data_IF_514250900386
#
_entry.id   IF_514250900386
#
_cell.length_a   1.000
_cell.length_b   1.000
_cell.length_c   1.000
_cell.angle_alpha   90.00
_cell.angle_beta   90.00
_cell.angle_gamma   90.00
#
_symmetry.space_group_name_H-M   'P 1'
#
loop_
_entity.id
_entity.type
_entity.pdbx_description
1 polymer ?
#
# COMPACT_ATOMS: atom_id res chain seq x y z
N UNK A 1 18.19 15.94 0.84
CA UNK A 1 17.11 16.92 0.41
C UNK A 1 16.28 16.14 0.69
N UNK A 2 14.66 16.42 1.27
CA UNK A 2 13.33 16.03 0.88
C UNK A 2 12.50 15.56 -0.31
N UNK A 3 11.89 14.56 -0.05
CA UNK A 3 11.00 14.03 -1.57
C UNK A 3 10.95 15.37 -2.15
N UNK A 4 9.88 16.18 -1.36
CA UNK A 4 9.26 17.11 -1.98
C UNK A 4 10.31 18.26 -2.81
N UNK A 5 11.39 18.66 -1.96
CA UNK A 5 12.62 19.04 -2.62
C UNK A 5 12.69 18.50 -4.00
N UNK A 6 13.07 17.23 -3.91
CA UNK A 6 13.67 16.31 -5.10
C UNK A 6 12.28 16.49 -6.36
N UNK A 7 11.08 16.79 -5.78
CA UNK A 7 9.94 16.49 -7.28
C UNK A 7 9.99 18.38 -7.50
N UNK A 8 10.00 19.06 -6.59
CA UNK A 8 10.28 20.21 -6.68
C UNK A 8 11.26 20.62 -7.92
N UNK A 9 12.72 20.56 -7.54
CA UNK A 9 13.48 20.35 -8.73
C UNK A 9 13.60 19.72 -9.60
N UNK A 10 12.70 19.05 -10.17
CA UNK A 10 12.76 18.05 -11.76
C UNK A 10 11.69 18.56 -12.15
N UNK A 11 10.72 19.03 -11.56
CA UNK A 11 9.30 20.00 -12.43
C UNK A 11 10.11 21.25 -12.65
N UNK A 12 10.96 22.24 -12.10
CA UNK A 12 11.61 23.10 -12.11
C UNK A 12 12.69 23.31 -13.10
N UNK A 13 13.30 21.64 -13.86
CA UNK A 13 14.09 21.18 -14.95
C UNK A 13 13.60 21.24 -16.28
N UNK A 14 12.43 20.94 -15.96
CA UNK A 14 11.09 20.51 -16.74
C UNK A 14 10.89 22.02 -17.98
N UNK A 15 11.18 21.52 -19.47
CA UNK A 15 10.96 22.88 -20.40
C UNK A 15 9.59 22.87 -20.69
N UNK A 16 8.34 21.96 -20.22
CA UNK A 16 7.30 21.58 -20.57
C UNK A 16 6.34 20.97 -19.42
N UNK A 17 5.20 20.96 -19.44
CA UNK A 17 4.22 20.54 -18.67
C UNK A 17 4.99 19.09 -17.78
N UNK A 18 4.74 19.54 -16.91
CA UNK A 18 5.08 18.32 -15.94
C UNK A 18 4.82 18.06 -14.52
N UNK A 19 4.82 16.89 -14.42
CA UNK A 19 4.49 16.46 -12.55
C UNK A 19 5.77 15.45 -12.36
N UNK A 20 6.20 15.16 -10.88
CA UNK A 20 6.79 14.43 -10.18
C UNK A 20 6.44 13.94 -9.27
N UNK A 21 6.53 12.55 -9.13
CA UNK A 21 6.19 11.70 -8.09
C UNK A 21 7.71 11.33 -7.41
N UNK A 22 7.43 11.88 -5.93
CA UNK A 22 8.90 11.06 -5.12
C UNK A 22 8.74 10.55 -4.31
N UNK A 23 8.46 8.73 -4.12
CA UNK A 23 9.15 8.16 -3.06
C UNK A 23 10.23 7.68 -2.34
N UNK A 24 10.07 8.09 -1.47
CA UNK A 24 11.55 8.01 -0.18
C UNK A 24 11.33 6.46 0.81
N UNK A 25 11.51 6.01 0.63
CA UNK A 25 11.74 4.61 1.69
C UNK A 25 13.14 4.05 2.53
N UNK A 26 12.91 4.10 3.39
CA UNK A 26 13.46 3.04 4.59
C UNK A 26 12.89 2.17 5.13
N UNK A 27 13.50 1.06 4.47
CA UNK A 27 12.16 -0.54 5.00
C UNK A 27 13.41 -1.47 5.61
N UNK A 28 12.56 -2.40 6.97
CA UNK A 28 13.45 -3.55 6.98
C UNK A 28 12.57 -4.57 7.82
N UNK A 29 13.29 -5.88 7.17
CA UNK A 29 12.58 -7.14 6.91
C UNK A 29 13.48 -8.02 8.15
N UNK A 30 12.66 -8.71 9.24
CA UNK A 30 13.38 -9.97 9.51
C UNK A 30 12.51 -10.92 9.15
N UNK A 31 12.85 -11.46 8.57
CA UNK A 31 11.98 -13.14 8.16
C UNK A 31 12.77 -14.26 8.95
N UNK A 32 11.94 -15.50 9.26
CA UNK A 32 11.71 -16.08 9.90
C UNK A 32 11.07 -17.31 9.09
N UNK A 33 11.70 -18.55 9.35
CA UNK A 33 11.29 -19.74 8.88
C UNK A 33 11.67 -20.88 9.28
N UNK A 34 10.72 -21.76 9.83
CA UNK A 34 10.90 -23.22 10.73
C UNK A 34 11.50 -22.97 12.49
N UNK A 35 10.91 -21.31 12.33
CA UNK A 35 11.22 -20.50 14.02
C UNK A 35 12.67 -20.31 13.97
N UNK A 36 13.54 -20.42 12.89
CA UNK A 36 14.60 -19.65 12.73
C UNK A 36 14.75 -18.14 12.23
N UNK A 37 15.67 -16.90 12.54
CA UNK A 37 15.51 -16.22 11.98
C UNK A 37 16.38 -15.81 10.62
N UNK A 38 15.90 -15.80 9.50
CA UNK A 38 17.13 -16.11 8.22
C UNK A 38 17.57 -15.01 7.84
N UNK A 39 17.09 -14.44 7.23
CA UNK A 39 17.20 -13.13 6.28
C UNK A 39 16.92 -10.99 7.04
N UNK A 40 17.78 -10.88 7.98
CA UNK A 40 17.32 -9.36 7.99
C UNK A 40 17.84 -8.72 6.29
N UNK A 41 16.68 -7.54 6.36
CA UNK A 41 17.03 -6.64 4.90
C UNK A 41 16.77 -5.29 5.24
N UNK A 42 17.70 -4.22 4.83
CA UNK A 42 17.51 -3.35 4.97
C UNK A 42 17.61 -2.35 3.87
N UNK A 43 16.86 -1.79 3.36
CA UNK A 43 16.08 -1.51 1.64
C UNK A 43 15.75 0.22 2.28
N UNK A 44 16.87 0.93 1.40
CA UNK A 44 17.45 2.20 0.96
C UNK A 44 16.91 2.97 -0.32
N UNK A 45 16.27 3.71 -0.18
CA UNK A 45 15.28 4.05 -2.37
C UNK A 45 14.96 5.22 -2.03
N UNK A 46 15.22 5.82 -3.59
CA UNK A 46 14.68 7.24 -3.64
C UNK A 46 13.66 6.28 -4.73
N UNK A 47 12.96 6.54 -5.29
CA UNK A 47 12.37 6.98 -6.51
C UNK A 47 11.23 8.00 -7.03
N UNK A 48 12.12 8.21 -8.13
CA UNK A 48 11.36 9.64 -9.28
C UNK A 48 10.44 8.99 -10.15
N UNK A 49 9.20 8.99 -10.15
CA UNK A 49 8.70 9.11 -11.72
C UNK A 49 8.62 10.46 -12.20
N UNK A 50 8.40 10.65 -13.56
CA UNK A 50 7.69 11.88 -13.91
C UNK A 50 7.06 11.80 -15.27
N UNK A 51 6.00 12.65 -14.88
CA UNK A 51 4.66 12.13 -16.41
C UNK A 51 5.23 13.95 -17.34
N UNK A 52 5.38 13.90 -18.03
CA UNK A 52 5.78 14.66 -19.32
C UNK A 52 4.40 15.01 -20.06
N UNK A 53 3.77 16.36 -20.01
CA UNK A 53 2.36 16.55 -20.45
C UNK A 53 2.50 17.28 -21.98
N UNK A 54 2.32 16.89 -23.48
CA UNK A 54 2.69 18.09 -24.80
C UNK A 54 1.02 17.48 -25.21
N UNK A 55 0.27 18.61 -24.43
CA UNK A 55 -1.11 19.00 -25.37
C UNK A 55 -1.95 17.83 -24.47
N UNK A 56 -2.72 16.92 -25.24
CA UNK A 56 -2.90 15.70 -24.93
C UNK A 56 -2.97 14.25 -25.05
N UNK A 57 -0.94 13.95 -24.91
CA UNK A 57 -0.53 13.57 -25.08
C UNK A 57 0.41 13.30 -23.26
N UNK A 58 0.29 11.83 -22.75
CA UNK A 58 1.28 12.01 -21.63
C UNK A 58 2.41 10.90 -21.76
N UNK A 59 3.64 11.08 -21.19
CA UNK A 59 4.53 10.14 -20.94
C UNK A 59 5.34 9.97 -19.72
N UNK A 60 5.33 9.01 -19.36
CA UNK A 60 5.99 8.54 -18.06
C UNK A 60 7.38 7.81 -18.01
N UNK A 61 8.46 8.43 -17.32
CA UNK A 61 9.77 7.35 -17.10
C UNK A 61 9.80 7.67 -15.07
N UNK A 62 10.64 6.39 -14.90
CA UNK A 62 10.94 6.48 -13.88
C UNK A 62 12.55 6.37 -13.22
N UNK A 63 13.13 7.14 -12.79
CA UNK A 63 14.42 6.76 -11.94
C UNK A 63 14.99 6.86 -10.75
N UNK A 64 15.78 6.35 -10.36
CA UNK A 64 16.56 6.35 -8.49
C UNK A 64 17.94 7.09 -8.54
N UNK A 65 17.99 7.67 -9.77
CA UNK A 65 19.24 8.65 -9.98
C UNK A 65 18.31 9.78 -9.41
N UNK A 66 19.24 10.77 -8.39
CA UNK A 66 18.33 12.10 -7.95
C UNK A 66 19.73 13.08 -8.01
N UNK A 67 20.47 13.47 -8.84
CA UNK A 67 21.35 14.23 -9.43
C UNK A 67 20.55 14.85 -11.13
N UNK A 68 20.91 15.56 -11.31
CA UNK A 68 20.87 16.72 -12.42
C UNK A 68 21.00 15.90 -13.55
N UNK A 69 21.99 15.34 -13.57
CA UNK A 69 21.61 14.07 -15.41
C UNK A 69 20.87 13.28 -15.35
N UNK A 70 20.44 12.48 -13.86
CA UNK A 70 19.08 11.74 -13.70
C UNK A 70 18.13 12.89 -13.89
N UNK A 71 18.06 13.65 -13.61
CA UNK A 71 16.60 14.76 -14.53
C UNK A 71 16.39 14.72 -15.31
N UNK A 72 17.57 15.20 -16.08
CA UNK A 72 17.29 16.00 -17.70
C UNK A 72 17.00 14.07 -18.65
N UNK A 73 18.09 13.41 -17.80
CA UNK A 73 17.64 11.33 -18.42
C UNK A 73 16.17 11.41 -18.37
N UNK A 74 15.28 11.67 -17.38
CA UNK A 74 14.32 11.10 -16.98
C UNK A 74 13.02 11.92 -17.82
N UNK A 75 13.16 12.82 -17.52
CA UNK A 75 12.67 13.88 -18.68
C UNK A 75 12.52 14.10 -19.95
N UNK A 76 13.67 13.82 -20.46
CA UNK A 76 13.69 13.41 -22.03
C UNK A 76 13.20 12.43 -22.10
N UNK A 77 13.55 10.92 -21.51
CA UNK A 77 12.44 9.61 -21.89
C UNK A 77 11.42 9.72 -21.67
N UNK A 78 10.61 10.14 -20.77
CA UNK A 78 9.18 11.36 -20.55
C UNK A 78 8.80 11.80 -21.64
N UNK A 79 9.31 12.67 -22.05
CA UNK A 79 9.08 13.69 -23.23
C UNK A 79 9.18 12.65 -24.72
N UNK A 80 10.13 12.07 -24.58
CA UNK A 80 10.04 10.82 -25.96
C UNK A 80 8.87 9.82 -26.03
N UNK A 81 8.24 9.45 -24.82
CA UNK A 81 7.38 8.52 -24.26
C UNK A 81 5.82 9.27 -24.88
N UNK A 82 6.04 10.29 -24.22
CA UNK A 82 4.48 11.28 -24.83
C UNK A 82 4.74 12.02 -26.16
N UNK A 83 5.81 12.03 -26.59
CA UNK A 83 5.53 12.36 -28.27
C UNK A 83 5.00 11.51 -28.99
N UNK A 84 5.37 10.01 -28.86
CA UNK A 84 5.26 8.68 -29.09
C UNK A 84 3.47 8.37 -29.04
N UNK A 85 2.73 8.89 -27.78
CA UNK A 85 1.57 8.02 -27.27
C UNK A 85 0.86 9.16 -28.26
N UNK A 86 -0.97 8.15 -27.81
CA UNK A 86 -1.61 8.85 -28.51
C UNK A 86 -2.08 9.86 -28.00
N UNK A 87 -3.31 10.67 -28.53
CA UNK A 87 -3.76 11.94 -27.38
C UNK A 87 -5.15 11.17 -26.77
N UNK A 88 -5.19 11.38 -25.45
CA UNK A 88 -6.35 11.14 -24.69
C UNK A 88 -6.88 12.41 -24.45
N UNK A 89 -8.22 12.46 -25.05
CA UNK A 89 -9.49 13.41 -24.85
C UNK A 89 -9.78 13.66 -23.93
N UNK A 90 -9.65 12.77 -22.83
CA UNK A 90 -10.71 12.34 -21.23
C UNK A 90 -9.27 13.61 -20.61
N UNK A 91 -7.97 13.37 -20.89
CA UNK A 91 -6.87 13.82 -19.60
C UNK A 91 -7.38 15.29 -19.35
N UNK A 92 -7.55 15.39 -18.06
CA UNK A 92 -8.19 16.57 -17.52
C UNK A 92 -6.95 17.90 -17.59
N UNK A 93 -5.87 17.66 -17.59
CA UNK A 93 -4.44 18.51 -17.17
C UNK A 93 -4.14 17.81 -16.41
N UNK A 94 -2.79 18.46 -15.63
CA UNK A 94 -2.42 18.31 -14.02
C UNK A 94 -3.54 19.48 -13.28
N UNK A 95 -3.24 18.26 -11.95
CA UNK A 95 -3.67 19.02 -10.41
C UNK A 95 -3.58 20.11 -10.27
N UNK A 96 -4.09 20.73 -10.14
CA UNK A 96 -4.42 22.44 -9.27
C UNK A 96 -4.25 22.27 -8.06
N UNK A 97 -3.47 22.96 -7.17
CA UNK A 97 -3.22 23.43 -5.97
C UNK A 97 -4.26 23.32 -5.07
N UNK A 98 -3.97 22.42 -3.86
CA UNK A 98 -4.99 21.87 -3.78
C UNK A 98 -4.76 21.75 -1.43
N UNK A 99 -5.46 22.22 -0.71
CA UNK A 99 -5.59 21.82 0.86
C UNK A 99 -5.42 20.09 0.67
N UNK A 100 -4.41 19.47 1.43
CA UNK A 100 -4.83 18.37 1.46
C UNK A 100 -4.99 17.95 3.08
N UNK A 101 -5.83 17.24 3.77
CA UNK A 101 -5.94 16.57 4.88
C UNK A 101 -5.35 16.63 5.66
N UNK A 102 -5.10 17.60 7.37
CA UNK A 102 -3.91 16.30 8.50
C UNK A 102 -4.17 14.85 8.16
N UNK A 103 -3.41 14.39 8.31
CA UNK A 103 -3.92 12.82 8.76
C UNK A 103 -2.48 12.16 9.91
N UNK A 104 -2.26 11.65 10.55
CA UNK A 104 -2.09 11.24 11.89
C UNK A 104 -1.56 9.49 11.28
N UNK A 105 -0.40 9.35 10.77
CA UNK A 105 -0.01 8.18 10.31
C UNK A 105 1.94 7.98 10.63
N UNK A 106 2.45 8.47 11.20
CA UNK A 106 3.68 9.36 11.36
C UNK A 106 4.28 8.93 12.68
N UNK A 107 5.68 8.18 13.35
CA UNK A 107 5.70 7.81 14.53
C UNK A 107 7.17 7.65 14.33
N UNK A 108 8.00 8.52 15.10
CA UNK A 108 9.42 8.86 15.34
C UNK A 108 10.10 7.44 15.80
N UNK A 109 9.44 6.66 16.38
CA UNK A 109 9.71 5.36 17.08
C UNK A 109 9.60 4.23 16.19
N UNK A 110 9.14 4.09 15.55
CA UNK A 110 8.56 3.15 14.57
C UNK A 110 9.84 3.60 13.24
N UNK A 111 10.15 4.94 12.81
CA UNK A 111 10.97 5.23 11.78
C UNK A 111 12.35 4.89 12.25
N UNK A 112 12.91 4.97 13.57
CA UNK A 112 13.72 4.65 14.18
C UNK A 112 14.05 2.88 14.50
N UNK A 113 13.34 2.01 14.34
CA UNK A 113 13.63 1.03 14.01
C UNK A 113 14.44 0.87 13.51
N UNK A 114 15.49 -0.47 13.71
CA UNK A 114 16.55 -0.97 12.90
C UNK A 114 16.88 -2.57 12.81
N UNK A 115 17.67 -3.24 12.15
CA UNK A 115 17.41 -4.77 12.12
C UNK A 115 17.61 -5.68 12.61
N UNK A 116 18.44 -4.43 14.16
CA UNK A 116 18.40 -5.86 15.62
C UNK A 116 16.73 -5.88 16.03
N UNK A 117 16.05 -4.85 16.08
CA UNK A 117 15.47 -4.01 16.50
C UNK A 117 14.09 -5.42 16.20
N UNK A 118 13.88 -5.10 14.44
CA UNK A 118 13.12 -6.68 14.00
C UNK A 118 13.55 -7.61 13.97
N UNK A 119 14.50 -7.29 14.10
CA UNK A 119 15.01 -9.58 14.69
C UNK A 119 14.77 -9.92 15.61
N UNK A 120 14.58 -8.57 16.95
CA UNK A 120 14.08 -9.32 18.25
C UNK A 120 12.93 -9.30 18.39
N UNK A 121 12.04 -8.40 17.75
CA UNK A 121 10.31 -8.33 17.78
C UNK A 121 10.27 -9.67 16.83
N UNK A 122 10.84 -9.93 15.70
CA UNK A 122 10.72 -11.48 14.95
C UNK A 122 10.79 -12.94 15.97
N UNK A 123 11.82 -12.61 17.10
CA UNK A 123 12.21 -13.59 17.66
C UNK A 123 11.32 -13.33 18.93
N UNK A 124 10.93 -12.59 19.41
CA UNK A 124 9.26 -12.69 20.42
C UNK A 124 7.95 -13.36 19.56
N UNK A 125 7.86 -13.26 18.25
CA UNK A 125 6.74 -14.39 17.72
C UNK A 125 7.40 -15.57 17.61
N UNK A 126 8.40 -15.89 17.13
CA UNK A 126 8.79 -17.23 17.69
C UNK A 126 8.46 -17.99 18.80
N UNK A 127 8.97 -17.27 19.61
CA UNK A 127 9.70 -17.44 21.34
C UNK A 127 7.31 -18.16 21.91
N UNK A 128 6.99 -17.26 20.89
CA UNK A 128 5.29 -17.37 21.44
C UNK A 128 5.11 -18.21 20.41
N UNK A 129 5.21 -18.84 19.83
CA UNK A 129 4.45 -19.68 18.84
C UNK A 129 4.68 -21.41 19.37
N UNK A 130 3.59 -22.11 19.78
CA UNK A 130 3.90 -23.54 20.03
C UNK A 130 4.38 -24.42 19.03
N UNK A 131 4.18 -24.03 17.33
CA UNK A 131 3.87 -24.83 16.63
C UNK A 131 5.13 -24.02 15.37
N UNK A 132 6.02 -24.75 14.71
CA UNK A 132 7.09 -23.97 14.20
C UNK A 132 6.47 -22.88 13.12
N UNK A 133 7.64 -21.99 13.61
CA UNK A 133 6.77 -20.63 12.98
C UNK A 133 7.57 -20.24 11.52
N UNK A 134 6.39 -19.46 10.70
CA UNK A 134 6.66 -18.71 9.50
C UNK A 134 6.56 -17.57 9.39
N UNK A 135 7.31 -16.25 8.59
CA UNK A 135 7.20 -15.43 8.23
C UNK A 135 7.76 -14.28 8.25
N UNK A 136 7.59 -12.91 9.02
CA UNK A 136 8.39 -11.77 9.45
C UNK A 136 7.67 -11.03 10.12
N UNK A 137 8.93 -9.70 10.66
CA UNK A 137 8.02 -8.89 11.04
C UNK A 137 8.70 -7.76 10.08
N UNK A 138 8.21 -6.56 9.74
CA UNK A 138 8.50 -5.57 8.88
C UNK A 138 8.31 -4.50 9.58
N UNK A 139 9.54 -3.22 9.32
CA UNK A 139 9.16 -1.80 9.40
C UNK A 139 9.65 -0.84 8.47
N UNK A 140 8.54 0.18 8.04
CA UNK A 140 9.41 1.12 7.11
C UNK A 140 8.93 2.90 7.69
N UNK A 141 9.84 3.47 7.20
CA UNK A 141 9.29 5.15 6.90
C UNK A 141 9.37 5.55 5.87
N UNK A 142 8.83 6.45 5.57
CA UNK A 142 8.51 6.71 4.17
C UNK A 142 8.27 7.88 3.79
N UNK A 143 8.70 8.87 2.62
CA UNK A 143 7.81 9.90 2.21
C UNK A 143 7.16 10.10 0.37
N UNK A 144 5.86 10.41 0.63
CA UNK A 144 5.41 10.47 -0.64
C UNK A 144 5.19 12.21 -0.81
N UNK A 145 6.02 12.17 -2.43
CA UNK A 145 5.74 13.79 -2.42
C UNK A 145 5.44 13.82 -4.19
N UNK A 146 4.84 14.97 -4.39
CA UNK A 146 3.48 15.39 -5.57
C UNK A 146 4.45 16.66 -5.61
N UNK A 147 4.58 17.28 -6.73
CA UNK A 147 5.19 18.40 -7.56
C UNK A 147 4.59 18.52 -9.01
N UNK A 148 3.95 19.46 -9.60
CA UNK A 148 3.61 20.01 -10.81
C UNK A 148 3.35 21.09 -11.55
N UNK A 149 3.77 21.69 -12.45
CA UNK A 149 4.07 22.75 -13.25
C UNK A 149 2.86 23.55 -13.22
N UNK A 150 2.04 23.51 -12.62
CA UNK A 150 0.73 24.07 -12.38
C UNK A 150 0.71 24.45 -10.71
N UNK A 151 1.79 24.28 -10.39
CA UNK A 151 1.89 25.08 -9.01
C UNK A 151 1.64 24.05 -7.68
N UNK A 152 1.29 22.69 -7.50
CA UNK A 152 0.84 21.36 -6.80
C UNK A 152 1.82 21.45 -6.32
N UNK A 153 2.04 21.21 -4.76
CA UNK A 153 3.70 21.15 -4.42
C UNK A 153 2.82 20.24 -3.10
N UNK A 154 3.29 18.71 -2.82
CA UNK A 154 2.40 18.14 -1.59
C UNK A 154 3.33 17.21 -1.00
N UNK A 155 3.34 17.02 0.12
CA UNK A 155 4.33 15.89 0.65
C UNK A 155 3.51 15.29 1.94
N UNK A 156 3.53 14.23 2.42
CA UNK A 156 3.38 13.37 3.92
C UNK A 156 4.84 12.02 4.17
N UNK A 157 5.05 12.27 4.97
CA UNK A 157 6.02 11.29 5.74
C UNK A 157 4.46 10.15 6.52
N UNK A 158 4.77 9.04 6.36
CA UNK A 158 4.71 7.77 6.84
C UNK A 158 5.32 6.71 7.59
N UNK A 159 4.62 5.94 8.63
CA UNK A 159 5.67 5.01 9.06
C UNK A 159 4.81 3.76 8.76
N UNK A 160 5.06 2.53 8.67
CA UNK A 160 4.26 1.12 8.75
C UNK A 160 4.96 0.50 9.64
N UNK A 161 4.40 -0.77 10.28
CA UNK A 161 5.16 -1.96 10.77
C UNK A 161 3.74 -2.95 10.47
N UNK A 162 4.45 -4.20 10.47
CA UNK A 162 3.94 -5.38 9.53
C UNK A 162 4.25 -6.70 10.82
N UNK A 163 3.62 -7.34 11.19
CA UNK A 163 3.94 -8.31 11.90
C UNK A 163 2.95 -9.92 11.58
N UNK A 164 3.53 -10.90 10.45
CA UNK A 164 2.67 -12.00 9.76
C UNK A 164 2.97 -13.14 10.32
N UNK A 165 2.34 -14.25 10.74
CA UNK A 165 2.40 -15.34 11.17
C UNK A 165 2.02 -16.55 10.50
N UNK A 166 2.87 -17.29 9.92
CA UNK A 166 2.45 -19.14 9.75
C UNK A 166 2.80 -19.91 10.53
N UNK A 167 1.50 -20.46 11.45
CA UNK A 167 2.28 -21.62 12.33
C UNK A 167 2.08 -22.77 11.80
N UNK A 168 2.65 -23.79 11.40
CA UNK A 168 2.77 -24.94 10.27
C UNK A 168 3.40 -26.15 10.86
N UNK A 169 2.97 -27.46 11.05
CA UNK A 169 3.13 -28.40 11.42
C UNK A 169 2.81 -29.52 10.65
N UNK A 170 2.99 -31.10 10.99
CA UNK A 170 2.47 -31.99 9.51
C UNK A 170 0.86 -32.54 10.24
N UNK A 171 0.28 -31.67 8.75
CA UNK A 171 -1.25 -31.55 8.97
C UNK A 171 -2.05 -30.67 9.24
N UNK A 172 -1.55 -30.01 9.94
CA UNK A 172 -2.26 -28.30 10.48
C UNK A 172 -1.32 -27.18 10.38
N UNK A 173 -2.23 -25.64 9.94
CA UNK A 173 -1.44 -24.56 9.25
C UNK A 173 -2.73 -23.33 10.51
N UNK A 174 -1.87 -22.01 10.83
CA UNK A 174 -2.06 -21.69 10.79
C UNK A 174 -2.12 -20.17 10.91
N UNK A 175 -2.98 -18.98 10.80
CA UNK A 175 -2.19 -17.86 10.08
C UNK A 175 -3.07 -16.74 11.06
N UNK A 176 -1.91 -15.77 10.95
CA UNK A 176 -2.34 -14.33 11.90
C UNK A 176 -1.29 -13.37 11.04
N UNK A 177 -1.77 -12.12 11.46
CA UNK A 177 -1.17 -10.56 11.17
C UNK A 177 -1.97 -9.24 11.94
N UNK A 178 -0.89 -8.67 12.11
CA UNK A 178 -1.19 -7.23 12.35
C UNK A 178 -0.52 -6.27 11.57
N UNK A 179 -1.42 -5.13 11.39
CA UNK A 179 -0.31 -3.82 10.43
C UNK A 179 -0.94 -2.56 11.17
N UNK A 180 -0.13 -2.03 11.31
CA UNK A 180 -0.22 -0.40 12.18
C UNK A 180 1.08 0.32 11.39
N UNK A 181 0.65 1.67 11.34
CA UNK A 181 1.20 2.83 11.33
C UNK A 181 2.35 2.79 12.56
N UNK A 182 1.50 2.31 13.63
CA UNK A 182 2.77 2.54 14.94
C UNK A 182 3.15 1.13 15.10
N UNK A 183 4.33 0.77 15.44
CA UNK A 183 5.07 -0.16 15.65
C UNK A 183 4.87 -1.07 17.20
N UNK A 184 4.40 0.04 18.21
CA UNK A 184 4.02 -0.14 19.26
C UNK A 184 2.86 -0.62 19.17
N UNK A 185 1.63 -0.21 18.35
CA UNK A 185 0.27 -0.89 18.08
C UNK A 185 0.56 -2.62 17.78
N UNK A 186 1.75 -2.98 17.58
CA UNK A 186 1.70 -4.39 17.06
C UNK A 186 2.31 -5.44 18.20
N UNK A 187 1.15 -6.38 18.27
CA UNK A 187 2.28 -7.40 19.64
C UNK A 187 2.71 -8.54 19.04
N UNK A 188 3.77 -8.70 18.60
CA UNK A 188 3.94 -10.11 17.82
C UNK A 188 3.81 -11.58 18.57
N UNK A 189 3.93 -11.39 19.48
CA UNK A 189 3.01 -12.78 20.65
C UNK A 189 2.02 -13.39 20.40
N UNK A 190 1.57 -12.38 20.50
CA UNK A 190 -0.25 -12.23 19.74
C UNK A 190 -0.99 -12.85 18.90
N UNK A 191 0.05 -12.14 17.48
CA UNK A 191 0.15 -12.76 16.27
C UNK A 191 -0.10 -14.13 15.93
N UNK A 192 1.32 -14.34 16.99
CA UNK A 192 1.96 -16.04 16.61
C UNK A 192 1.39 -16.77 17.50
N UNK A 193 0.77 -16.60 18.84
CA UNK A 193 -0.42 -17.31 19.23
C UNK A 193 -1.41 -17.27 18.71
N UNK A 194 -2.01 -16.82 17.88
CA UNK A 194 -3.47 -16.64 17.54
C UNK A 194 -3.19 -17.75 16.36
N UNK A 195 -1.95 -18.02 15.63
CA UNK A 195 -1.63 -18.73 14.29
C UNK A 195 -1.32 -20.00 15.17
N UNK A 196 -0.50 -19.75 16.11
CA UNK A 196 -0.61 -21.27 16.45
C UNK A 196 -2.05 -22.22 16.94
N UNK A 197 -3.16 -21.54 17.88
CA UNK A 197 -4.26 -22.00 18.27
C UNK A 197 -4.55 -22.31 16.79
N UNK A 198 -4.50 -22.03 16.13
CA UNK A 198 -5.42 -22.06 14.81
C UNK A 198 -4.82 -22.81 13.93
N UNK A 199 -3.61 -23.26 14.19
CA UNK A 199 -2.97 -24.76 13.34
C UNK A 199 -3.19 -25.83 14.71
N UNK A 200 -3.29 -26.21 15.84
CA UNK A 200 -3.59 -26.85 16.77
C UNK A 200 -4.67 -26.97 16.46
N UNK A 201 -5.89 -26.11 16.19
CA UNK A 201 -7.60 -26.39 16.15
C UNK A 201 -8.04 -27.11 14.27
N UNK A 202 -6.36 -26.86 13.09
CA UNK A 202 -7.10 -27.67 12.04
C UNK A 202 -6.20 -29.13 12.18
N UNK A 203 -5.33 -29.31 13.55
CA UNK A 203 -5.09 -30.83 13.00
C UNK A 203 -5.42 -32.04 12.86
N UNK A 204 -7.10 -32.00 13.26
CA UNK A 204 -8.29 -33.07 12.74
C UNK A 204 -9.22 -32.79 11.89
N UNK A 205 -8.16 -31.59 10.51
CA UNK A 205 -9.32 -31.48 9.60
C UNK A 205 -10.29 -32.50 9.15
N UNK A 206 -11.41 -32.78 8.33
CA UNK A 206 -12.01 -33.38 7.76
C UNK A 206 -11.77 -32.97 6.37
N UNK A 207 -12.15 -33.76 5.24
CA UNK A 207 -13.12 -33.61 4.25
C UNK A 207 -14.26 -33.27 4.07
N UNK A 208 -14.82 -32.73 3.46
CA UNK A 208 -16.36 -32.27 3.06
C UNK A 208 -17.07 -32.48 1.94
N UNK A 209 -17.84 -33.40 1.81
CA UNK A 209 -18.79 -33.15 0.84
C UNK A 209 -18.84 -31.96 -0.01
N UNK A 210 -18.65 -31.96 -1.20
CA UNK A 210 -19.62 -30.90 -1.82
C UNK A 210 -20.70 -30.25 -2.01
N UNK A 211 -20.86 -29.00 -1.49
CA UNK A 211 -22.09 -28.79 -1.09
C UNK A 211 -22.40 -27.50 -0.57
N UNK A 212 -23.60 -27.13 0.03
CA UNK A 212 -24.11 -25.00 0.50
C UNK A 212 -23.85 -25.23 1.64
N UNK A 213 -22.62 -24.56 2.73
CA UNK A 213 -22.52 -24.76 4.03
C UNK A 213 -22.70 -23.06 4.52
N UNK A 214 -23.30 -23.04 5.72
CA UNK A 214 -23.04 -21.68 6.41
C UNK A 214 -21.65 -21.69 6.95
N UNK A 215 -21.24 -20.43 6.36
CA UNK A 215 -19.49 -20.15 6.75
C UNK A 215 -19.39 -18.84 7.85
N UNK A 216 -18.95 -18.61 8.86
CA UNK A 216 -18.34 -17.46 9.51
C UNK A 216 -17.01 -17.49 9.26
N UNK A 217 -16.53 -16.24 8.15
CA UNK A 217 -15.64 -15.90 7.39
C UNK A 217 -14.68 -14.73 8.94
N UNK A 218 -13.16 -15.28 8.93
CA UNK A 218 -12.50 -14.68 10.21
C UNK A 218 -12.18 -12.93 8.97
N UNK A 219 -11.83 -12.10 9.74
CA UNK A 219 -11.35 -10.71 9.83
C UNK A 219 -10.50 -10.90 8.48
N UNK A 220 -9.79 -11.87 8.33
CA UNK A 220 -8.47 -11.56 7.17
C UNK A 220 -9.49 -12.32 5.67
N UNK A 221 -9.90 -13.18 6.05
CA UNK A 221 -11.01 -13.56 5.15
C UNK A 221 -11.85 -12.86 4.37
N UNK A 222 -12.19 -11.78 5.22
CA UNK A 222 -12.71 -11.00 4.54
C UNK A 222 -11.90 -9.58 3.63
N UNK A 223 -10.96 -9.75 4.36
CA UNK A 223 -10.24 -8.59 3.94
C UNK A 223 -9.10 -9.45 2.51
N UNK A 224 -9.02 -10.87 2.28
CA UNK A 224 -8.51 -11.06 1.23
C UNK A 224 -9.84 -10.34 0.25
N UNK A 225 -11.04 -11.02 0.18
CA UNK A 225 -12.58 -11.16 -0.96
C UNK A 225 -12.42 -9.29 -0.73
N UNK A 226 -12.72 -8.35 0.12
CA UNK A 226 -12.45 -7.18 -0.14
C UNK A 226 -11.17 -6.84 -1.35
N UNK A 227 -9.82 -7.38 -0.98
CA UNK A 227 -8.64 -6.92 -2.04
C UNK A 227 -8.96 -7.30 -3.00
N UNK A 228 -9.52 -8.26 -3.45
CA UNK A 228 -10.19 -8.97 -4.66
C UNK A 228 -11.08 -7.84 -5.16
N UNK A 229 -12.20 -8.09 -4.70
CA UNK A 229 -13.32 -6.98 -5.41
C UNK A 229 -12.95 -5.55 -5.52
N UNK A 230 -12.10 -5.07 -4.62
CA UNK A 230 -11.69 -3.56 -4.79
C UNK A 230 -10.70 -3.75 -5.87
N UNK A 231 -10.12 -4.53 -6.18
CA UNK A 231 -8.90 -4.32 -7.15
C UNK A 231 -9.72 -4.52 -8.66
N UNK A 232 -10.70 -5.73 -8.63
CA UNK A 232 -11.30 -5.91 -9.94
C UNK A 232 -12.79 -5.09 -10.21
N UNK A 233 -13.46 -4.61 -9.29
CA UNK A 233 -15.17 -3.54 -9.28
C UNK A 233 -15.19 -2.15 -9.26
N UNK A 234 -14.05 -2.02 -7.58
CA UNK A 234 -14.27 -0.60 -7.44
C UNK A 234 -13.34 0.46 -7.87
N UNK A 235 -12.50 0.41 -8.91
CA UNK A 235 -12.03 1.39 -9.73
C UNK A 235 -12.52 1.54 -10.50
N UNK A 236 -12.47 3.20 -10.81
CA UNK A 236 -13.61 3.67 -11.60
C UNK A 236 -12.79 3.78 -13.28
N UNK A 237 -11.84 3.47 -13.51
CA UNK A 237 -11.35 2.96 -14.87
C UNK A 237 -11.65 1.60 -15.41
N UNK A 238 -11.86 0.32 -14.54
CA UNK A 238 -12.88 -0.40 -14.94
C UNK A 238 -13.87 -0.75 -15.17
N UNK A 239 -14.28 0.50 -14.64
CA UNK A 239 -16.10 0.89 -14.75
C UNK A 239 -16.06 1.54 -15.85
N UNK A 240 -15.24 2.38 -16.64
CA UNK A 240 -15.25 3.67 -17.59
C UNK A 240 -15.09 2.71 -18.61
N UNK A 241 -13.99 1.56 -18.73
CA UNK A 241 -14.00 0.61 -19.76
C UNK A 241 -15.27 -0.75 -19.73
N UNK A 242 -16.16 -0.62 -18.63
CA UNK A 242 -17.07 -1.89 -18.87
C UNK A 242 -16.53 -3.27 -18.41
N UNK A 243 -15.14 -2.96 -17.58
CA UNK A 243 -14.46 -4.47 -17.16
C UNK A 243 -15.02 -4.61 -15.80
N UNK A 244 -15.47 -3.49 -14.69
CA UNK A 244 -16.04 -4.17 -13.60
C UNK A 244 -17.31 -5.05 -13.49
N UNK A 245 -17.24 -5.53 -13.02
CA UNK A 245 -18.32 -6.59 -12.35
C UNK A 245 -19.97 -5.42 -12.29
N UNK A 246 -19.35 -4.15 -11.35
CA UNK A 246 -19.98 -2.75 -11.64
C UNK A 246 -20.92 -2.03 -12.34
N UNK A 247 -19.90 -2.46 -13.82
CA UNK A 247 -20.23 -2.01 -14.91
C UNK A 247 -22.19 -2.16 -15.36
N UNK A 248 -22.49 -0.60 -15.01
CA UNK A 248 -24.52 -1.30 -15.84
C UNK A 248 -25.05 -1.29 -13.80
N UNK A 249 -24.26 -1.41 -12.70
CA UNK A 249 -24.95 -1.97 -11.46
C UNK A 249 -24.62 -0.86 -10.65
N UNK A 250 -24.45 0.98 -11.30
CA UNK A 250 -24.49 1.89 -10.41
C UNK A 250 -25.96 2.19 -9.32
N UNK A 251 -26.27 2.05 -8.23
CA UNK A 251 -27.53 2.26 -7.42
C UNK A 251 -28.05 0.88 -7.63
N UNK A 252 -27.60 0.07 -7.80
CA UNK A 252 -28.67 -1.35 -7.66
C UNK A 252 -27.76 -2.00 -6.23
N UNK A 253 -29.14 -2.93 -6.15
CA UNK A 253 -28.48 -4.13 -4.62
C UNK A 253 -27.47 -5.11 -5.24
N UNK A 254 -25.92 -5.07 -4.63
CA UNK A 254 -25.68 -6.25 -4.72
C UNK A 254 -25.11 -7.09 -3.89
N UNK A 255 -25.50 -6.43 -2.35
CA UNK A 255 -25.07 -7.36 -1.43
C UNK A 255 -26.64 -6.91 -0.45
N UNK A 256 -26.17 -7.97 0.87
CA UNK A 256 -27.28 -7.82 1.90
C UNK A 256 -26.92 -6.40 2.57
N UNK A 257 -28.10 -6.26 2.56
CA UNK A 257 -28.08 -4.72 3.67
C UNK A 257 -27.89 -4.22 4.77
N UNK A 258 -27.27 -4.89 5.22
CA UNK A 258 -26.84 -5.52 6.15
C UNK A 258 -25.29 -4.91 6.36
N UNK A 259 -24.65 -4.95 4.74
CA UNK A 259 -22.94 -4.42 4.54
C UNK A 259 -23.08 -2.96 3.73
N UNK A 260 -22.10 -2.42 4.34
CA UNK A 260 -21.79 -1.37 4.11
C UNK A 260 -20.64 -1.34 3.66
N UNK A 261 -19.64 -1.01 2.82
CA UNK A 261 -18.28 -0.98 2.09
C UNK A 261 -17.89 0.84 1.88
N UNK A 262 -16.88 1.24 2.79
CA UNK A 262 -16.54 2.55 2.93
C UNK A 262 -15.02 2.15 2.82
N UNK A 263 -14.67 3.50 1.60
CA UNK A 263 -12.65 3.70 1.55
C UNK A 263 -12.85 4.21 2.52
N UNK A 264 -11.96 4.70 3.31
CA UNK A 264 -11.96 5.89 4.43
C UNK A 264 -10.28 5.73 4.30
N UNK A 265 -9.65 6.80 3.52
CA UNK A 265 -8.24 6.82 3.42
C UNK A 265 -7.68 7.68 4.66
N UNK A 266 -8.42 8.54 5.28
CA UNK A 266 -8.05 9.02 6.24
C UNK A 266 -8.22 8.48 7.71
N UNK A 267 -8.27 7.11 8.17
CA UNK A 267 -8.61 6.12 9.34
C UNK A 267 -7.56 6.34 10.01
N UNK A 268 -7.40 6.85 11.06
CA UNK A 268 -5.88 6.41 11.91
C UNK A 268 -5.62 4.89 12.17
N UNK A 269 -6.61 3.91 11.85
CA UNK A 269 -6.72 2.73 12.59
C UNK A 269 -5.86 2.04 11.26
N UNK A 270 -6.26 2.81 9.88
CA UNK A 270 -5.45 1.67 8.83
C UNK A 270 -4.10 2.45 8.66
N UNK A 271 -3.81 2.75 7.55
CA UNK A 271 -2.50 3.40 6.96
C UNK A 271 -3.02 4.63 6.27
N UNK A 272 -2.75 5.83 7.03
CA UNK A 272 -3.85 6.92 6.13
C UNK A 272 -2.80 7.65 5.87
N UNK A 273 -3.95 7.83 4.03
CA UNK A 273 -3.08 8.88 3.08
C UNK A 273 -3.82 10.39 2.71
N UNK A 274 -2.77 11.44 2.65
CA UNK A 274 -4.27 12.65 2.81
C UNK A 274 -4.20 12.71 1.48
N UNK A 275 -3.19 12.54 0.19
CA UNK A 275 -3.63 12.71 -1.15
C UNK A 275 -3.56 11.96 -1.88
N UNK A 276 -3.20 11.47 -3.10
CA UNK A 276 -3.30 10.25 -4.55
C UNK A 276 -2.07 10.51 -4.90
N UNK A 277 -1.79 10.08 -6.08
CA UNK A 277 -0.35 10.23 -6.62
C UNK A 277 -0.26 11.30 -7.91
N UNK A 278 -1.47 11.62 -7.51
CA UNK A 278 -1.41 13.02 -8.40
C UNK A 278 -1.29 14.42 -7.72
N UNK A 279 -1.79 14.24 -6.18
CA UNK A 279 -1.55 15.16 -5.39
C UNK A 279 -2.98 15.69 -4.62
N UNK A 280 -3.99 14.74 -5.35
CA UNK A 280 -5.63 15.32 -5.09
C UNK A 280 -5.79 14.79 -3.58
N UNK A 281 -6.07 15.43 -2.73
CA UNK A 281 -7.04 15.10 -1.21
C UNK A 281 -7.67 13.98 -1.47
N UNK A 282 -7.29 12.97 -0.52
CA UNK A 282 -8.25 12.13 -0.71
C UNK A 282 -9.09 12.39 0.43
N UNK A 283 -10.42 11.41 0.11
CA UNK A 283 -11.41 11.94 1.70
C UNK A 283 -12.41 10.46 1.84
N UNK A 284 -13.21 10.41 2.49
CA UNK A 284 -13.60 9.20 2.76
C UNK A 284 -14.90 9.05 1.48
N UNK A 285 -15.07 7.69 1.54
CA UNK A 285 -16.16 7.50 0.47
C UNK A 285 -16.68 6.38 0.62
N UNK A 286 -18.02 6.02 0.97
CA UNK A 286 -19.02 4.89 0.76
C UNK A 286 -19.36 4.30 -0.83
N UNK A 287 -18.95 3.24 -0.54
CA UNK A 287 -18.78 2.62 -2.28
C UNK A 287 -20.23 1.29 -2.13
N UNK A 288 -20.76 0.94 -1.25
CA UNK A 288 -21.53 0.16 -0.87
C UNK A 288 -22.64 0.58 0.26
N UNK A 289 -23.43 1.40 0.02
CA UNK A 289 -24.53 1.76 0.85
C UNK A 289 -25.26 0.55 1.41
N UNK A 290 -26.12 -0.01 2.32
CA UNK A 290 -26.92 -0.81 2.53
C UNK A 290 -26.89 -2.06 1.86
N UNK A 291 -25.83 -2.70 1.20
CA UNK A 291 -26.20 -3.34 0.15
C UNK A 291 -26.50 -2.85 -1.62
#
# INVERSE_FOLDING_TARGET
MSALEIARAVVAAADVDAEAVVHSERSGLARFAGSEVHQPTLIENVGVTVRVVLGKRTGVASTNRIDDVGFAEILQRARAAAENAPEDETFPGLATPMEAPAVDGYDDDTAKLGPADQARLAATAIDASEVPAYGFFTSAESELAVANSSGLGVSQRMTDASALVVAAADGCSGYAEQTAWQASAIDPAAVAREASDKAVRTKDARELDPGVYVAVLEPYAVADLLDYFSHDSLGALGLLEKRSYLSDRLGQRIADEKITITDDPLDAHGLPKAFDFEGTPKRPLVLVDHG
#
